data_IF_214022783838
#
_entry.id   IF_214022783838
#
_cell.length_a   1.000
_cell.length_b   1.000
_cell.length_c   1.000
_cell.angle_alpha   90.00
_cell.angle_beta   90.00
_cell.angle_gamma   90.00
#
_symmetry.space_group_name_H-M   'P 1'
#
loop_
_entity.id
_entity.type
_entity.pdbx_description
1 polymer ?
#
# COMPACT_ATOMS: atom_id res chain seq x y z
N UNK A 1 -35.01 7.70 16.56
CA UNK A 1 -35.91 8.80 15.37
C UNK A 1 -35.35 8.50 13.87
N UNK A 2 -35.48 8.51 12.99
CA UNK A 2 -34.94 8.36 11.67
C UNK A 2 -35.32 9.39 10.93
N UNK A 3 -34.00 10.36 10.65
CA UNK A 3 -34.16 11.70 10.78
C UNK A 3 -33.60 11.98 9.56
N UNK A 4 -32.78 11.06 8.54
CA UNK A 4 -31.67 11.22 7.59
C UNK A 4 -32.26 10.74 6.21
N UNK A 5 -32.88 11.35 5.57
CA UNK A 5 -32.75 11.51 4.27
C UNK A 5 -32.44 10.17 3.42
N UNK A 6 -32.90 9.34 2.51
CA UNK A 6 -32.16 7.94 2.38
C UNK A 6 -31.67 8.57 0.76
N UNK A 7 -31.17 9.61 0.70
CA UNK A 7 -30.31 9.66 -0.59
C UNK A 7 -28.96 10.61 0.24
N UNK A 8 -29.08 11.04 1.26
CA UNK A 8 -28.29 11.43 2.13
C UNK A 8 -27.06 10.41 2.91
N UNK A 9 -28.06 9.31 3.13
CA UNK A 9 -26.94 8.11 3.52
C UNK A 9 -26.29 7.47 2.79
N UNK A 10 -26.87 7.47 1.49
CA UNK A 10 -26.28 6.78 0.22
C UNK A 10 -25.07 7.43 -0.04
N UNK A 11 -25.11 8.83 -0.34
CA UNK A 11 -23.79 9.82 -0.70
C UNK A 11 -23.05 9.61 0.50
N UNK A 12 -23.02 9.40 2.10
CA UNK A 12 -22.10 9.17 3.00
C UNK A 12 -21.44 8.12 2.80
N UNK A 13 -22.63 6.74 2.38
CA UNK A 13 -21.93 5.71 2.24
C UNK A 13 -20.77 5.10 1.13
N UNK A 14 -21.08 6.07 -0.19
CA UNK A 14 -20.18 6.43 -1.33
C UNK A 14 -18.90 7.25 -0.76
N UNK A 15 -18.92 8.14 -0.09
CA UNK A 15 -17.92 8.84 0.42
C UNK A 15 -16.99 7.52 1.60
N UNK A 16 -17.77 7.33 2.40
CA UNK A 16 -16.82 6.25 3.10
C UNK A 16 -16.21 5.27 2.73
N UNK A 17 -16.71 4.74 1.78
CA UNK A 17 -16.41 3.60 0.82
C UNK A 17 -14.82 4.06 0.19
N UNK A 18 -15.00 5.33 -0.53
CA UNK A 18 -13.87 6.08 -0.85
C UNK A 18 -12.91 6.15 -0.35
N UNK A 19 -13.20 6.69 0.88
CA UNK A 19 -11.64 6.58 2.13
C UNK A 19 -11.47 5.30 2.80
N UNK A 20 -12.04 4.28 2.65
CA UNK A 20 -11.92 3.30 2.97
C UNK A 20 -10.77 2.19 1.94
N UNK A 21 -11.31 2.65 0.65
CA UNK A 21 -10.38 2.16 -0.88
C UNK A 21 -9.31 2.97 -0.52
N UNK A 22 -9.12 4.31 -0.36
CA UNK A 22 -7.86 5.27 -0.07
C UNK A 22 -7.00 4.97 0.77
N UNK A 23 -7.72 4.25 2.18
CA UNK A 23 -6.76 4.16 3.04
C UNK A 23 -5.91 2.42 3.08
N UNK A 24 -7.01 1.63 2.70
CA UNK A 24 -6.48 0.46 2.44
C UNK A 24 -5.40 0.54 1.14
N UNK A 25 -5.41 0.97 -0.18
CA UNK A 25 -4.70 0.44 -0.95
C UNK A 25 -3.54 1.76 -1.31
N UNK A 26 -4.30 3.12 -1.13
CA UNK A 26 -2.91 4.53 -1.49
C UNK A 26 -2.19 5.07 -0.63
N UNK A 27 -3.07 4.81 0.88
CA UNK A 27 -2.06 5.73 1.87
C UNK A 27 -1.31 5.22 2.34
N UNK A 28 -0.45 6.14 2.65
CA UNK A 28 0.74 5.45 4.06
C UNK A 28 -0.29 5.72 5.43
N UNK A 29 1.24 5.08 6.30
CA UNK A 29 0.78 5.20 7.50
C UNK A 29 0.33 6.15 8.42
N UNK A 30 0.58 7.31 7.98
CA UNK A 30 -0.01 8.65 8.67
C UNK A 30 -1.13 9.39 8.09
N UNK A 31 -1.76 8.52 6.95
CA UNK A 31 -2.66 8.65 6.53
C UNK A 31 -4.08 8.12 6.72
N UNK A 32 -3.63 6.48 6.72
CA UNK A 32 -4.52 5.52 7.01
C UNK A 32 -4.38 5.52 8.02
N UNK A 33 -4.63 6.05 9.29
CA UNK A 33 -5.66 5.79 10.68
C UNK A 33 -6.96 6.89 10.18
N UNK A 34 -6.34 8.48 10.02
CA UNK A 34 -6.86 9.32 9.77
C UNK A 34 -8.61 8.95 9.04
N UNK A 35 -7.60 8.46 7.85
CA UNK A 35 -9.00 7.89 6.01
C UNK A 35 -10.41 6.70 7.29
N UNK A 36 -9.79 5.79 7.77
CA UNK A 36 -10.47 4.43 8.79
C UNK A 36 -10.85 5.50 9.40
N UNK A 37 -10.76 6.18 10.79
CA UNK A 37 -11.19 7.03 11.09
C UNK A 37 -13.14 7.47 10.61
N UNK A 38 -12.20 8.65 9.85
CA UNK A 38 -13.44 9.39 8.92
C UNK A 38 -14.09 8.49 8.15
N UNK A 39 -14.18 7.49 7.83
CA UNK A 39 -15.17 6.19 7.27
C UNK A 39 -16.01 6.15 8.12
N UNK A 40 -15.55 5.58 9.45
CA UNK A 40 -15.88 5.43 10.65
C UNK A 40 -16.81 6.25 11.01
N UNK A 41 -16.71 7.28 11.09
CA UNK A 41 -17.52 8.44 11.67
C UNK A 41 -19.05 8.73 10.62
N UNK A 42 -18.39 8.67 9.50
CA UNK A 42 -19.46 8.73 8.10
C UNK A 42 -19.80 7.65 7.88
N UNK A 43 -20.02 7.06 8.41
CA UNK A 43 -20.74 5.25 8.01
C UNK A 43 -21.08 4.69 9.41
N UNK A 44 -21.07 6.03 10.46
CA UNK A 44 -22.22 5.32 11.48
C UNK A 44 -23.57 6.04 11.69
N UNK A 45 -23.86 7.29 11.30
CA UNK A 45 -24.88 8.24 11.13
C UNK A 45 -25.30 7.52 9.49
N UNK A 46 -24.69 7.04 8.70
CA UNK A 46 -25.21 6.44 7.48
C UNK A 46 -25.81 4.76 7.70
N UNK A 47 -25.52 4.38 8.90
CA UNK A 47 -26.05 2.92 9.05
C UNK A 47 -27.61 3.24 10.14
N UNK A 48 -27.31 4.20 11.47
CA UNK A 48 -27.89 3.87 11.99
C UNK A 48 -29.52 5.20 11.46
N UNK A 49 -29.38 6.07 10.79
CA UNK A 49 -30.30 6.89 10.26
C UNK A 49 -30.85 8.29 11.25
N UNK A 50 -30.08 8.22 12.20
CA UNK A 50 -30.04 9.08 13.19
C UNK A 50 -28.78 10.09 13.17
N UNK A 51 -29.01 11.23 13.15
CA UNK A 51 -28.07 12.04 13.64
C UNK A 51 -27.75 12.30 15.01
N UNK A 52 -27.14 11.43 15.37
CA UNK A 52 -26.53 11.36 16.86
C UNK A 52 -26.08 12.42 17.62
N UNK A 53 -24.97 13.25 16.81
CA UNK A 53 -24.21 13.80 17.48
C UNK A 53 -25.45 15.31 17.23
N UNK A 54 -26.20 15.42 16.61
CA UNK A 54 -26.88 16.82 16.65
C UNK A 54 -27.65 16.50 17.87
N UNK A 55 -28.25 15.79 17.71
CA UNK A 55 -29.51 15.22 18.89
C UNK A 55 -28.48 15.56 20.27
N UNK A 56 -27.47 15.55 20.39
CA UNK A 56 -26.70 15.51 21.80
C UNK A 56 -26.30 17.13 21.59
N UNK A 57 -26.44 17.96 20.67
CA UNK A 57 -26.50 19.17 20.62
C UNK A 57 -27.54 20.06 20.79
N UNK A 58 -28.58 19.50 20.58
CA UNK A 58 -30.12 19.96 20.65
C UNK A 58 -30.62 20.44 19.22
N UNK A 59 -29.94 20.30 18.22
CA UNK A 59 -30.21 20.98 17.03
C UNK A 59 -30.82 20.62 16.18
N UNK A 60 -31.96 20.60 16.61
CA UNK A 60 -33.07 20.08 15.08
C UNK A 60 -32.95 20.51 13.99
N UNK A 61 -32.15 20.49 12.79
CA UNK A 61 -31.96 21.12 11.58
C UNK A 61 -31.53 19.88 10.46
N UNK A 62 -32.89 18.95 10.56
CA UNK A 62 -33.56 18.42 9.68
C UNK A 62 -34.76 18.58 9.39
N UNK A 63 -35.11 19.36 8.27
CA UNK A 63 -36.34 18.98 7.83
C UNK A 63 -36.19 18.33 6.85
N UNK A 64 -36.99 17.53 6.59
CA UNK A 64 -36.97 16.32 5.55
C UNK A 64 -38.11 16.66 4.16
N UNK A 65 -36.88 17.40 3.23
CA UNK A 65 -37.62 17.26 1.76
C UNK A 65 -37.59 15.82 1.68
N UNK A 66 -38.72 14.78 1.47
CA UNK A 66 -38.90 13.29 1.18
C UNK A 66 -39.24 13.45 -0.40
N UNK A 67 -37.79 13.63 -1.51
CA UNK A 67 -38.02 13.16 -2.84
C UNK A 67 -37.70 12.17 -3.12
N UNK A 68 -38.69 11.21 -3.10
CA UNK A 68 -39.36 9.62 -3.68
C UNK A 68 -38.96 9.60 -5.48
N UNK A 69 -37.37 9.51 -5.07
CA UNK A 69 -36.64 9.24 -6.76
C UNK A 69 -36.00 8.14 -6.51
N UNK A 70 -36.95 6.99 -7.12
CA UNK A 70 -36.98 5.16 -6.63
C UNK A 70 -35.28 4.94 -7.58
N UNK A 71 -35.26 5.66 -8.69
CA UNK A 71 -34.78 5.18 -9.87
C UNK A 71 -33.26 5.58 -9.31
N UNK A 72 -33.33 7.03 -8.52
CA UNK A 72 -31.92 7.36 -8.43
C UNK A 72 -31.39 6.42 -7.53
N UNK A 73 -32.14 6.38 -6.30
CA UNK A 73 -31.69 5.53 -5.02
C UNK A 73 -31.34 3.90 -6.09
N UNK A 74 -31.71 3.71 -6.46
CA UNK A 74 -31.05 2.55 -7.48
C UNK A 74 -29.78 2.38 -7.75
N UNK A 75 -29.76 3.76 -8.42
CA UNK A 75 -28.61 4.01 -9.35
C UNK A 75 -27.04 4.37 -8.21
N UNK A 76 -27.88 4.92 -7.00
CA UNK A 76 -27.17 4.77 -5.97
C UNK A 76 -26.20 3.39 -5.46
N UNK A 77 -27.26 2.81 -5.27
CA UNK A 77 -27.03 1.44 -4.79
C UNK A 77 -26.08 0.26 -5.24
N UNK A 78 -26.30 0.71 -6.91
CA UNK A 78 -25.66 0.22 -7.96
C UNK A 78 -24.07 0.45 -8.00
N UNK A 79 -23.97 2.06 -8.20
CA UNK A 79 -22.69 2.71 -7.76
C UNK A 79 -22.06 2.13 -6.52
N UNK A 80 -22.12 1.92 -5.45
CA UNK A 80 -21.97 1.59 -4.23
C UNK A 80 -21.47 0.54 -4.57
N UNK A 81 -21.76 -0.62 -4.99
CA UNK A 81 -21.89 -2.03 -5.38
C UNK A 81 -20.89 -2.31 -6.14
N UNK A 82 -20.48 -1.46 -7.22
CA UNK A 82 -19.83 -1.59 -8.34
C UNK A 82 -18.27 -0.31 -7.67
N UNK A 83 -18.64 0.31 -7.07
CA UNK A 83 -17.85 1.00 -6.25
C UNK A 83 -16.12 -0.02 -4.95
N UNK A 84 -17.47 -0.49 -4.50
CA UNK A 84 -16.99 -1.60 -3.56
C UNK A 84 -15.98 -2.94 -4.15
N UNK A 85 -16.64 -3.20 -5.32
CA UNK A 85 -16.00 -4.71 -6.01
C UNK A 85 -15.20 -4.05 -7.11
N UNK A 86 -15.24 -3.29 -7.89
CA UNK A 86 -14.49 -2.67 -9.05
C UNK A 86 -12.95 -1.84 -8.43
N UNK A 87 -13.83 -0.90 -7.66
CA UNK A 87 -12.58 -0.31 -6.94
C UNK A 87 -11.96 -0.94 -6.04
N UNK A 88 -11.85 -1.78 -5.42
CA UNK A 88 -11.12 -2.94 -4.76
C UNK A 88 -10.65 -3.66 -5.62
N UNK A 89 -10.68 -4.38 -6.41
CA UNK A 89 -10.21 -5.23 -7.73
C UNK A 89 -9.12 -4.43 -8.16
N UNK A 90 -9.53 -3.18 -8.92
CA UNK A 90 -8.63 -2.66 -9.32
C UNK A 90 -7.35 -2.24 -8.51
N UNK A 91 -8.07 -1.67 -7.53
CA UNK A 91 -6.69 -0.81 -6.44
C UNK A 91 -6.04 -2.27 -5.89
N UNK A 92 -6.56 -2.99 -5.78
CA UNK A 92 -5.69 -4.10 -5.50
C UNK A 92 -4.25 -4.52 -6.77
N UNK A 93 -4.75 -4.54 -7.95
CA UNK A 93 -3.68 -4.57 -9.32
C UNK A 93 -2.89 -3.92 -8.87
N UNK A 94 -3.83 -2.60 -8.98
CA UNK A 94 -2.46 -1.31 -9.10
C UNK A 94 -1.65 -1.67 -8.19
N UNK A 95 -1.87 -1.75 -7.17
CA UNK A 95 -0.40 -1.35 -5.46
C UNK A 95 0.03 -2.81 -6.02
N UNK A 96 -0.16 -3.71 -6.27
CA UNK A 96 0.69 -4.84 -7.15
C UNK A 96 1.82 -4.88 -7.66
N UNK A 97 0.95 -4.18 -9.24
CA UNK A 97 1.78 -3.95 -10.28
C UNK A 97 2.83 -2.81 -9.53
N UNK A 98 2.53 -1.58 -9.10
CA UNK A 98 3.19 -0.89 -8.31
C UNK A 98 4.86 -1.39 -7.59
N UNK A 99 4.35 -2.66 -6.72
CA UNK A 99 5.43 -3.19 -5.83
C UNK A 99 6.10 -4.07 -6.66
N UNK A 100 5.07 -4.95 -7.58
CA UNK A 100 6.30 -5.05 -8.77
C UNK A 100 7.49 -4.70 -9.81
N UNK A 101 7.01 -3.73 -9.93
CA UNK A 101 7.62 -2.86 -11.02
C UNK A 101 8.82 -2.30 -10.05
N UNK A 102 8.80 -1.97 -8.55
CA UNK A 102 10.15 -1.49 -7.71
C UNK A 102 10.68 -2.56 -7.57
N UNK A 103 10.12 -3.41 -7.41
CA UNK A 103 10.77 -5.20 -7.11
C UNK A 103 11.97 -4.94 -8.23
N UNK A 104 11.18 -5.25 -9.53
CA UNK A 104 12.51 -5.39 -11.07
C UNK A 104 13.61 -4.25 -10.82
N UNK A 105 13.16 -3.00 -10.66
CA UNK A 105 14.01 -2.03 -10.62
C UNK A 105 15.04 -2.23 -9.76
N UNK A 106 14.92 -2.70 -8.63
CA UNK A 106 15.69 -3.15 -7.55
C UNK A 106 16.84 -4.76 -8.15
N UNK A 107 16.19 -5.32 -8.37
CA UNK A 107 16.35 -6.45 -9.05
C UNK A 107 17.55 -6.33 -10.36
N UNK A 108 17.18 -5.32 -11.07
CA UNK A 108 17.78 -4.71 -12.25
C UNK A 108 19.67 -4.13 -11.72
N UNK A 109 18.79 -3.68 -10.36
CA UNK A 109 20.32 -3.05 -9.47
C UNK A 109 21.32 -3.85 -9.12
N UNK A 110 20.25 -4.85 -8.60
CA UNK A 110 21.30 -6.23 -7.95
C UNK A 110 22.10 -6.61 -9.22
N UNK A 111 20.80 -6.80 -9.98
CA UNK A 111 22.51 -8.14 -10.80
C UNK A 111 23.10 -6.73 -11.63
N UNK A 112 22.77 -5.19 -11.97
CA UNK A 112 24.79 -4.67 -12.00
C UNK A 112 25.28 -4.93 -10.70
N UNK A 113 24.79 -4.71 -9.85
CA UNK A 113 26.14 -4.51 -8.61
C UNK A 113 26.48 -6.18 -8.47
N UNK A 114 25.65 -7.56 -8.90
CA UNK A 114 26.93 -8.53 -9.20
C UNK A 114 26.98 -9.24 -9.87
N UNK A 115 27.10 -8.48 -11.20
CA UNK A 115 27.84 -8.64 -12.21
C UNK A 115 28.90 -7.48 -12.03
N UNK A 116 28.85 -6.45 -11.44
CA UNK A 116 30.35 -5.60 -11.31
C UNK A 116 31.27 -6.58 -10.53
N UNK A 117 31.00 -7.52 -9.28
CA UNK A 117 31.87 -7.78 -8.98
C UNK A 117 32.42 -9.77 -9.87
N UNK A 118 31.84 -9.77 -10.71
CA UNK A 118 32.55 -10.75 -11.49
C UNK A 118 33.83 -10.43 -12.50
N UNK A 119 33.83 -9.44 -12.75
CA UNK A 119 34.85 -8.43 -13.23
C UNK A 119 35.88 -7.87 -12.29
N UNK A 120 37.08 -7.88 -12.64
CA UNK A 120 37.74 -6.78 -11.85
C UNK A 120 37.63 -5.57 -12.52
N UNK A 121 36.32 -5.04 -12.08
CA UNK A 121 36.00 -3.35 -12.32
C UNK A 121 36.09 -2.51 -11.22
N UNK A 122 36.70 -1.27 -11.60
CA UNK A 122 36.90 -1.04 -10.45
C UNK A 122 36.01 0.26 -9.82
N UNK A 123 34.85 -0.16 -10.29
CA UNK A 123 33.21 0.34 -9.73
C UNK A 123 32.13 -0.57 -9.09
N UNK A 124 32.75 -1.42 -9.04
CA UNK A 124 32.76 -2.63 -8.08
C UNK A 124 31.48 -2.41 -6.32
N UNK A 125 32.72 -1.25 -5.73
CA UNK A 125 32.19 -0.50 -4.73
C UNK A 125 30.70 0.54 -4.87
N UNK A 126 31.29 1.17 -5.89
CA UNK A 126 29.71 2.04 -6.44
C UNK A 126 28.64 1.99 -7.20
N UNK A 127 28.50 0.46 -7.35
CA UNK A 127 27.99 -0.62 -7.86
C UNK A 127 26.97 -0.85 -6.85
N UNK A 128 27.84 -1.85 -5.50
CA UNK A 128 27.08 -1.94 -4.59
C UNK A 128 26.36 -1.31 -3.72
N UNK A 129 26.91 0.02 -3.61
CA UNK A 129 26.49 1.32 -2.91
C UNK A 129 25.16 2.18 -3.44
N UNK A 130 25.06 1.78 -4.85
CA UNK A 130 23.75 2.09 -5.76
C UNK A 130 22.90 0.85 -5.04
N UNK A 131 23.02 -0.06 -4.98
CA UNK A 131 21.80 -1.36 -4.45
C UNK A 131 22.02 -1.23 -3.35
N UNK A 132 22.23 -0.72 -1.91
CA UNK A 132 22.15 -0.51 -0.86
C UNK A 132 21.03 0.64 -0.81
N UNK A 133 22.13 1.84 -1.77
CA UNK A 133 20.77 3.27 -1.59
C UNK A 133 19.54 2.86 -2.38
N UNK A 134 19.25 1.85 -3.09
CA UNK A 134 18.10 1.92 -4.40
C UNK A 134 17.37 1.23 -3.25
N UNK A 135 17.99 0.20 -2.45
CA UNK A 135 16.98 -0.94 -1.47
C UNK A 135 16.28 -0.06 -0.50
N UNK A 136 17.22 0.68 0.28
CA UNK A 136 17.07 1.47 1.23
C UNK A 136 15.74 2.34 0.82
N UNK A 137 15.90 2.98 -0.06
CA UNK A 137 14.85 3.62 -0.78
C UNK A 137 13.71 2.52 -0.88
N UNK A 138 13.48 1.72 -1.19
CA UNK A 138 12.03 0.94 -1.24
C UNK A 138 11.99 0.26 -0.32
N UNK A 139 12.64 -0.29 0.80
CA UNK A 139 12.36 -0.68 1.94
C UNK A 139 11.86 0.85 2.69
N UNK A 140 12.48 1.78 2.67
CA UNK A 140 12.01 2.85 3.35
C UNK A 140 10.49 3.27 3.07
N UNK A 141 10.16 3.41 1.83
CA UNK A 141 8.83 3.23 0.87
C UNK A 141 8.06 2.76 1.58
N UNK A 142 8.59 0.91 1.83
CA UNK A 142 7.19 -0.17 2.19
C UNK A 142 6.88 -0.04 3.72
N UNK A 143 8.04 0.71 4.35
CA UNK A 143 7.58 0.89 5.58
C UNK A 143 6.88 2.07 6.11
N UNK A 144 6.58 2.89 5.52
CA UNK A 144 5.37 4.03 5.29
C UNK A 144 3.97 3.60 4.73
N UNK A 145 4.73 3.30 3.48
CA UNK A 145 3.48 2.80 2.37
C UNK A 145 3.35 0.98 2.75
N UNK A 146 2.09 0.67 3.09
CA UNK A 146 1.79 -0.61 3.44
C UNK A 146 0.54 -0.75 2.63
N UNK A 147 0.23 -1.11 1.41
CA UNK A 147 -0.72 -1.33 0.07
C UNK A 147 -0.96 -2.80 1.10
N UNK A 148 -2.29 -3.04 0.80
CA UNK A 148 -3.21 -4.26 1.40
C UNK A 148 -2.20 -5.84 0.78
N UNK A 149 -1.06 -5.88 -0.47
CA UNK A 149 -0.55 -6.41 -0.94
C UNK A 149 0.46 -6.80 0.23
N UNK A 150 1.06 -6.11 0.39
CA UNK A 150 2.33 -5.96 1.65
C UNK A 150 1.91 -6.14 3.01
N UNK A 151 0.66 -6.09 3.46
CA UNK A 151 0.26 -6.21 5.03
C UNK A 151 -0.19 -7.11 4.70
N UNK A 152 -0.19 -8.08 3.49
CA UNK A 152 -0.91 -9.46 4.14
C UNK A 152 -0.04 -10.37 3.98
N UNK A 153 1.17 -9.80 3.05
CA UNK A 153 2.84 -11.15 3.43
C UNK A 153 3.24 -10.84 5.14
N UNK A 154 3.25 -11.73 5.49
CA UNK A 154 3.86 -12.01 6.89
C UNK A 154 4.81 -11.72 7.10
N UNK A 155 5.94 -12.22 5.88
CA UNK A 155 6.73 -12.15 5.15
C UNK A 155 7.62 -11.63 5.26
N UNK A 156 7.09 -10.46 4.11
CA UNK A 156 7.40 -9.13 3.58
C UNK A 156 8.58 -8.64 4.28
N UNK A 157 8.81 -8.13 5.99
CA UNK A 157 9.31 -7.50 6.83
C UNK A 157 10.91 -8.03 7.17
N UNK A 158 10.88 -9.20 7.11
CA UNK A 158 11.68 -10.01 7.28
C UNK A 158 12.80 -10.25 6.00
N UNK A 159 11.91 -10.66 4.96
CA UNK A 159 12.65 -10.52 3.77
C UNK A 159 13.70 -8.97 3.81
N UNK A 160 13.02 -8.21 3.94
CA UNK A 160 13.53 -6.86 3.52
C UNK A 160 14.84 -6.75 4.74
N UNK A 161 14.50 -7.31 5.86
CA UNK A 161 15.52 -7.01 6.80
C UNK A 161 16.52 -8.42 6.47
N UNK A 162 16.63 -9.13 5.70
CA UNK A 162 17.19 -10.33 5.27
C UNK A 162 18.04 -9.42 4.30
N UNK A 163 17.67 -8.73 2.98
CA UNK A 163 18.23 -8.49 1.87
C UNK A 163 19.31 -7.48 2.72
N UNK A 164 18.68 -6.40 3.12
CA UNK A 164 19.42 -5.37 4.02
C UNK A 164 20.69 -6.13 4.22
N UNK A 165 20.73 -7.22 4.99
CA UNK A 165 21.74 -7.84 5.86
C UNK A 165 22.67 -8.34 5.28
N UNK A 166 22.04 -8.96 4.15
CA UNK A 166 23.34 -9.86 2.86
C UNK A 166 23.72 -8.52 1.50
N UNK A 167 23.31 -7.04 1.47
CA UNK A 167 23.75 -5.96 0.89
C UNK A 167 24.55 -5.99 1.56
N UNK A 168 24.55 -5.70 3.12
CA UNK A 168 25.28 -5.29 4.16
C UNK A 168 26.89 -5.71 4.14
N UNK A 169 26.98 -6.99 4.09
CA UNK A 169 27.94 -8.13 4.33
C UNK A 169 28.19 -7.84 2.92
N UNK A 170 27.73 -8.29 2.12
CA UNK A 170 28.58 -8.51 0.58
C UNK A 170 29.30 -7.00 0.41
N UNK A 171 28.71 -5.92 0.96
CA UNK A 171 29.66 -4.64 0.82
C UNK A 171 31.18 -4.80 1.58
N UNK A 172 30.37 -5.02 2.82
CA UNK A 172 32.05 -5.38 4.07
C UNK A 172 32.96 -6.05 3.35
N UNK A 173 32.54 -7.36 2.62
CA UNK A 173 33.43 -7.96 1.87
C UNK A 173 34.25 -7.39 0.46
N UNK A 174 33.48 -6.64 0.06
CA UNK A 174 33.88 -5.62 -1.04
C UNK A 174 34.82 -4.80 -0.75
N UNK A 175 34.95 -4.41 0.37
CA UNK A 175 35.63 -2.98 0.82
C UNK A 175 36.96 -3.55 1.29
N UNK A 176 37.14 -4.78 1.75
CA UNK A 176 38.35 -5.57 1.95
C UNK A 176 38.81 -6.02 0.50
N UNK A 177 38.25 -6.22 -0.85
CA UNK A 177 38.96 -6.70 -1.86
C UNK A 177 38.43 -8.36 -2.22
N UNK A 178 37.51 -8.55 -0.92
CA UNK A 178 37.25 -10.00 -1.56
C UNK A 178 36.28 -9.85 -2.17
N UNK A 179 36.45 -9.89 -3.78
CA UNK A 179 35.32 -10.15 -4.76
C UNK A 179 34.28 -11.46 -4.39
N UNK A 180 35.04 -12.44 -3.90
CA UNK A 180 34.58 -14.25 -3.74
C UNK A 180 33.65 -13.84 -3.23
N UNK A 181 33.97 -13.27 -1.38
CA UNK A 181 33.07 -13.59 -0.66
C UNK A 181 32.01 -12.64 -0.58
N UNK A 182 32.12 -11.38 -1.31
CA UNK A 182 31.22 -10.51 -1.32
C UNK A 182 30.06 -11.01 -2.45
N UNK A 183 30.45 -11.43 -3.38
CA UNK A 183 29.63 -12.26 -4.54
C UNK A 183 28.63 -13.19 -3.44
N UNK A 184 29.28 -14.14 -2.38
CA UNK A 184 28.24 -14.97 -2.28
C UNK A 184 27.98 -14.67 -1.24
N UNK A 185 27.72 -13.70 -0.48
CA UNK A 185 27.06 -12.98 0.74
C UNK A 185 25.86 -12.21 -0.19
N UNK A 186 26.00 -11.93 -1.27
CA UNK A 186 24.97 -10.71 -1.82
C UNK A 186 23.62 -12.41 -2.29
N UNK A 187 24.38 -13.51 -3.18
CA UNK A 187 23.14 -14.48 -3.32
C UNK A 187 22.25 -14.55 -2.69
N UNK A 188 21.89 -15.32 -1.61
CA UNK A 188 20.64 -14.92 -1.01
C UNK A 188 19.50 -13.65 -0.79
N UNK A 189 20.42 -12.58 -1.06
CA UNK A 189 19.36 -11.48 -1.14
C UNK A 189 18.49 -11.39 -2.72
N UNK A 190 19.62 -11.96 -3.75
CA UNK A 190 19.02 -12.15 -5.16
C UNK A 190 17.86 -13.28 -5.30
N UNK A 191 18.16 -14.30 -4.25
CA UNK A 191 17.24 -15.09 -4.50
C UNK A 191 15.81 -14.86 -3.40
N UNK A 192 15.79 -13.98 -2.58
CA UNK A 192 14.31 -13.42 -1.85
C UNK A 192 13.97 -12.55 -3.10
N UNK A 193 14.56 -11.55 -3.87
CA UNK A 193 14.11 -10.52 -4.68
C UNK A 193 13.17 -11.51 -5.63
N UNK A 194 13.99 -12.58 -6.42
CA UNK A 194 13.58 -13.17 -7.33
C UNK A 194 11.95 -14.01 -6.35
N UNK A 195 11.83 -14.54 -5.46
CA UNK A 195 10.93 -14.91 -4.91
C UNK A 195 9.82 -14.29 -4.97
N UNK A 196 10.50 -12.93 -4.18
CA UNK A 196 9.19 -11.78 -3.95
C UNK A 196 8.50 -11.46 -5.71
N UNK A 197 9.18 -10.91 -6.59
CA UNK A 197 8.76 -10.90 -7.97
C UNK A 197 7.86 -12.37 -7.84
N UNK A 198 8.24 -13.61 -7.93
CA UNK A 198 7.83 -14.57 -8.45
C UNK A 198 6.39 -14.57 -7.70
N UNK A 199 6.10 -14.36 -6.41
CA UNK A 199 4.63 -14.25 -5.54
C UNK A 199 3.95 -13.54 -6.27
N UNK A 200 4.15 -12.07 -6.42
CA UNK A 200 3.65 -10.52 -7.07
C UNK A 200 3.42 -11.05 -8.73
N UNK A 201 4.21 -11.86 -9.20
CA UNK A 201 3.19 -11.94 -10.77
C UNK A 201 2.05 -12.55 -10.67
#
# INVERSE_FOLDING_TARGET
MKNLGSLDRMIRLIVAEVCLIAALFWAGEELQLPLILAAAVILIPAITGSCGLYELLGWNSCEMIKRKNDRLKRALVLAAILLAVMGSFASHLYTKDILLQDLEEVNETYNIARQSLIGDDANSSADIDSLERKFAAFAAKYTKYKPLVVRMDGNFSSQIDEISADIYRSKQSALQGDAASSRMELEPAGEIIRAMIKENR
#
